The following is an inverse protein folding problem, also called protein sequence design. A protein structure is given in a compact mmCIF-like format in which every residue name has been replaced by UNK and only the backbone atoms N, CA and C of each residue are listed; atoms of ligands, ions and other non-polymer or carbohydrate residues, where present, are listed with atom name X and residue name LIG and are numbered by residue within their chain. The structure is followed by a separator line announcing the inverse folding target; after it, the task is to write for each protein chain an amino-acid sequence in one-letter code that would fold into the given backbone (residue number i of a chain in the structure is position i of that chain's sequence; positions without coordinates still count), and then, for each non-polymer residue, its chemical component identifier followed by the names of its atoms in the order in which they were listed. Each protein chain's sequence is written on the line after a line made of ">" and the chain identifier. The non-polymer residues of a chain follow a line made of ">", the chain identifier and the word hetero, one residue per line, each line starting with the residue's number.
data_IF_149425849958
#
_entry.id   IF_149425849958
#
_cell.length_a   1.000
_cell.length_b   1.000
_cell.length_c   1.000
_cell.angle_alpha   90.00
_cell.angle_beta   90.00
_cell.angle_gamma   90.00
#
_symmetry.space_group_name_H-M   'P 1'
#
loop_
_entity.id
_entity.type
_entity.pdbx_description
1 polymer ?
#
# COMPACT_ATOMS: atom_id res chain seq x y z
N UNK A 1 39.85 46.47 -14.88
CA UNK A 1 38.70 45.70 -16.07
C UNK A 1 37.58 44.25 -15.07
N UNK A 2 36.85 44.51 -14.72
CA UNK A 2 36.03 43.77 -13.83
C UNK A 2 35.10 42.73 -14.40
N UNK A 3 36.00 41.46 -14.60
CA UNK A 3 35.56 40.50 -14.98
C UNK A 3 34.37 39.56 -14.36
N UNK A 4 32.96 40.41 -13.80
CA UNK A 4 32.07 38.97 -13.42
C UNK A 4 31.54 38.34 -14.32
N UNK A 5 31.62 36.71 -14.44
CA UNK A 5 30.56 36.37 -14.88
C UNK A 5 30.11 35.16 -14.02
N UNK A 6 28.73 35.42 -14.07
CA UNK A 6 27.38 34.55 -13.66
C UNK A 6 27.27 33.08 -12.79
N UNK A 7 27.27 32.98 -12.12
CA UNK A 7 26.63 31.21 -11.64
C UNK A 7 25.82 31.16 -12.32
N UNK A 8 25.34 30.04 -12.93
CA UNK A 8 24.07 29.84 -13.22
C UNK A 8 23.43 29.06 -12.02
N UNK A 9 22.18 29.29 -11.47
CA UNK A 9 21.55 29.08 -10.13
C UNK A 9 20.30 28.01 -11.33
N UNK A 10 20.66 26.66 -11.63
CA UNK A 10 20.06 25.89 -11.54
C UNK A 10 18.51 25.19 -11.06
N UNK A 11 17.51 26.17 -10.63
CA UNK A 11 16.60 26.39 -9.78
C UNK A 11 15.29 25.28 -10.88
N UNK A 12 16.41 23.12 -10.74
CA UNK A 12 14.69 22.63 -10.97
C UNK A 12 14.11 22.45 -10.19
N UNK A 13 12.98 22.59 -10.68
CA UNK A 13 11.55 22.59 -10.55
C UNK A 13 11.22 21.61 -9.47
N UNK A 14 10.49 21.88 -8.42
CA UNK A 14 9.68 21.19 -7.55
C UNK A 14 8.88 19.99 -8.30
N UNK A 15 8.89 18.61 -8.12
CA UNK A 15 8.02 17.35 -8.15
C UNK A 15 8.25 16.95 -6.55
N UNK A 16 8.01 17.46 -6.07
CA UNK A 16 6.25 17.33 -6.45
C UNK A 16 5.69 15.67 -6.17
N UNK A 17 6.43 15.24 -4.82
CA UNK A 17 6.00 13.62 -5.39
C UNK A 17 5.16 13.26 -5.53
N UNK A 18 4.77 12.41 -6.42
CA UNK A 18 3.80 11.56 -7.06
C UNK A 18 3.19 11.62 -6.11
N UNK A 19 1.73 11.69 -5.93
CA UNK A 19 0.94 11.11 -4.69
C UNK A 19 0.82 9.37 -4.69
N UNK A 20 1.92 9.16 -3.77
CA UNK A 20 2.55 7.40 -4.65
C UNK A 20 1.51 6.96 -3.46
N UNK A 21 0.60 5.58 -3.66
CA UNK A 21 0.08 4.63 -3.13
C UNK A 21 -0.09 4.70 -1.89
N UNK A 22 -0.48 5.66 -0.50
CA UNK A 22 -0.52 5.54 0.28
C UNK A 22 -0.28 3.97 0.95
N UNK A 23 -1.16 3.06 0.38
CA UNK A 23 -1.12 1.50 0.94
C UNK A 23 -1.09 0.77 -0.56
N UNK A 24 -0.39 -0.13 -1.08
CA UNK A 24 -0.39 -0.82 -1.59
C UNK A 24 -0.30 -2.43 -1.22
N UNK A 25 -1.49 -3.10 -1.25
CA UNK A 25 -1.84 -4.66 -0.74
C UNK A 25 -1.78 -5.74 -2.32
N UNK A 26 -0.73 -6.09 -2.58
CA UNK A 26 -0.57 -7.22 -2.53
C UNK A 26 -0.96 -9.12 -2.40
N UNK A 27 -2.10 -9.93 -2.77
CA UNK A 27 -2.29 -10.49 -2.21
C UNK A 27 -2.32 -11.90 -3.28
N UNK A 28 -2.07 -12.91 -3.22
CA UNK A 28 -1.37 -14.03 -3.88
C UNK A 28 -1.89 -15.55 -2.80
N UNK A 29 -2.90 -15.64 -3.99
CA UNK A 29 -4.44 -16.60 -4.01
C UNK A 29 -4.19 -18.09 -4.03
N UNK A 30 -4.26 -18.83 -3.50
CA UNK A 30 -4.30 -20.64 -3.65
C UNK A 30 -4.87 -21.21 -4.99
N UNK A 31 -5.62 -20.66 -5.31
CA UNK A 31 -7.12 -20.99 -5.81
C UNK A 31 -7.85 -20.12 -6.77
N UNK A 32 -7.18 -18.30 -6.79
CA UNK A 32 -7.58 -17.75 -7.92
C UNK A 32 -6.32 -16.78 -8.17
N UNK A 33 -7.01 -15.55 -9.01
CA UNK A 33 -5.34 -14.77 -9.49
C UNK A 33 -5.02 -13.92 -8.31
N UNK A 34 -3.31 -13.70 -8.29
CA UNK A 34 -2.91 -12.55 -7.46
C UNK A 34 -3.99 -11.40 -7.85
N UNK A 35 -3.68 -10.65 -6.85
CA UNK A 35 -4.25 -9.02 -7.10
C UNK A 35 -4.00 -8.18 -6.14
N UNK A 36 -3.66 -7.50 -6.69
CA UNK A 36 -3.14 -6.00 -6.56
C UNK A 36 -3.86 -5.11 -6.17
N UNK A 37 -3.96 -4.45 -5.07
CA UNK A 37 -5.23 -3.17 -4.40
C UNK A 37 -3.96 -2.18 -4.15
N UNK A 38 -4.16 -1.21 -4.92
CA UNK A 38 -3.61 0.57 -4.96
C UNK A 38 -4.60 1.55 -4.17
N UNK A 39 -4.35 2.19 -2.89
CA UNK A 39 -4.68 3.38 -2.36
C UNK A 39 -3.80 4.49 -2.35
N UNK A 40 -4.46 5.60 -3.14
CA UNK A 40 -4.15 7.18 -3.33
C UNK A 40 -4.03 8.03 -1.96
N UNK A 41 -3.39 8.55 -1.60
CA UNK A 41 -3.51 9.36 -0.50
C UNK A 41 -4.49 9.89 -0.78
N UNK A 42 -5.38 10.70 -1.90
CA UNK A 42 -6.21 11.37 -2.02
C UNK A 42 -7.40 10.57 -1.95
N UNK A 43 -7.44 9.27 -1.17
CA UNK A 43 -9.06 8.26 -1.33
C UNK A 43 -9.09 7.86 -2.85
N UNK A 44 -8.70 7.76 -3.29
CA UNK A 44 -8.90 6.53 -4.41
C UNK A 44 -8.30 5.16 -3.96
N UNK A 45 -8.74 4.43 -4.76
CA UNK A 45 -7.63 2.76 -5.01
C UNK A 45 -8.71 2.41 -6.02
N UNK A 46 -7.61 1.33 -6.73
CA UNK A 46 -7.48 0.59 -7.71
C UNK A 46 -7.47 -1.19 -7.49
N UNK A 47 -7.88 -1.43 -8.56
CA UNK A 47 -7.91 -3.02 -8.07
C UNK A 47 -6.72 -3.54 -9.80
N UNK A 48 -5.63 -3.74 -9.54
CA UNK A 48 -4.65 -4.32 -10.73
C UNK A 48 -4.35 -3.19 -11.59
N UNK A 49 -4.81 -3.26 -12.97
CA UNK A 49 -3.89 -2.03 -13.69
C UNK A 49 -5.38 -1.37 -14.10
N UNK A 50 -6.30 -1.87 -13.00
CA UNK A 50 -7.61 -0.77 -13.73
C UNK A 50 -7.76 0.46 -13.19
N UNK A 51 -8.66 1.07 -13.46
CA UNK A 51 -8.53 2.72 -13.39
C UNK A 51 -8.79 2.75 -11.58
N UNK A 52 -8.32 4.40 -10.99
CA UNK A 52 -8.57 4.67 -9.61
C UNK A 52 -10.29 4.79 -9.54
N UNK A 53 -10.64 4.68 -8.58
CA UNK A 53 -12.28 4.74 -8.48
C UNK A 53 -12.17 5.46 -7.18
N UNK A 54 -12.84 6.84 -6.87
CA UNK A 54 -12.99 7.13 -5.14
C UNK A 54 -13.59 5.97 -4.04
N UNK A 55 -13.11 5.97 -2.87
CA UNK A 55 -13.67 5.41 -1.97
C UNK A 55 -14.30 5.83 -0.80
N UNK A 56 -15.17 5.23 -0.19
CA UNK A 56 -16.08 6.04 0.96
C UNK A 56 -15.41 6.13 1.73
N UNK A 57 -16.11 7.70 2.49
CA UNK A 57 -14.90 8.08 3.52
C UNK A 57 -14.73 7.47 4.90
N UNK A 58 -15.45 6.66 5.09
CA UNK A 58 -15.18 5.29 5.88
C UNK A 58 -14.19 4.31 5.42
N UNK A 59 -13.85 4.24 4.29
CA UNK A 59 -12.81 2.90 3.52
C UNK A 59 -11.62 4.03 3.77
N UNK A 60 -11.71 5.74 3.71
CA UNK A 60 -10.28 5.84 3.07
C UNK A 60 -9.65 6.42 5.03
N UNK A 61 -10.93 6.66 6.07
CA UNK A 61 -10.52 6.59 7.72
C UNK A 61 -9.66 5.31 7.63
N UNK A 62 -10.28 4.13 7.62
CA UNK A 62 -9.92 2.58 7.65
C UNK A 62 -8.26 2.70 7.08
N UNK A 63 -8.46 2.90 5.85
CA UNK A 63 -7.36 3.36 5.28
C UNK A 63 -5.73 3.61 5.80
N UNK A 64 -6.26 4.71 6.33
CA UNK A 64 -5.35 5.47 6.95
C UNK A 64 -4.96 5.13 8.45
N UNK A 65 -5.97 4.80 9.43
CA UNK A 65 -5.34 3.74 10.38
C UNK A 65 -4.41 2.40 10.11
N UNK A 66 -5.01 1.87 9.12
CA UNK A 66 -4.37 0.68 8.76
C UNK A 66 -2.72 0.96 8.54
N UNK A 67 -2.67 2.23 7.64
CA UNK A 67 -1.50 2.45 7.61
C UNK A 67 -0.61 2.90 8.47
N UNK A 68 -0.85 3.48 9.09
CA UNK A 68 -0.27 4.43 11.10
C UNK A 68 0.17 3.33 12.01
N UNK A 69 -0.85 2.13 12.08
CA UNK A 69 -0.89 1.09 13.09
C UNK A 69 -0.52 -0.20 12.40
N UNK A 70 0.13 -0.38 11.18
CA UNK A 70 1.07 -0.90 10.27
C UNK A 70 2.37 -0.65 10.24
N UNK A 71 2.62 0.58 10.48
CA UNK A 71 4.30 1.04 10.25
C UNK A 71 5.06 0.68 11.00
N UNK A 72 4.85 0.31 12.30
CA UNK A 72 5.70 -0.17 13.17
C UNK A 72 6.42 -1.46 12.23
N UNK A 73 5.60 -2.47 11.89
CA UNK A 73 5.69 -3.75 11.33
C UNK A 73 7.09 -3.54 10.05
N UNK A 74 5.87 -2.15 9.32
CA UNK A 74 6.29 -2.00 8.11
C UNK A 74 7.79 -1.51 7.71
N UNK A 75 8.12 -0.68 8.91
CA UNK A 75 9.35 -0.04 9.30
C UNK A 75 10.44 -1.38 9.47
N UNK A 76 10.04 -2.19 10.02
CA UNK A 76 11.16 -3.33 10.44
C UNK A 76 10.96 -4.31 9.89
N UNK A 77 10.04 -4.55 8.37
CA UNK A 77 10.34 -5.20 7.62
C UNK A 77 9.84 -6.61 7.91
N UNK A 78 8.59 -7.04 8.73
CA UNK A 78 8.13 -7.83 9.72
C UNK A 78 7.47 -9.18 8.60
N UNK A 79 7.93 -10.21 8.58
CA UNK A 79 6.98 -11.23 8.65
C UNK A 79 6.46 -12.28 9.20
N UNK A 80 4.78 -12.54 8.93
CA UNK A 80 4.49 -13.11 10.19
C UNK A 80 3.77 -14.64 9.46
N UNK A 81 3.90 -15.31 9.72
CA UNK A 81 3.71 -16.95 9.29
C UNK A 81 4.84 -16.84 8.19
N UNK A 82 4.86 -18.48 7.20
CA UNK A 82 5.29 -18.75 6.25
C UNK A 82 4.44 -19.03 5.29
N UNK A 83 5.06 -18.49 3.92
CA UNK A 83 3.76 -19.18 2.63
C UNK A 83 3.48 -20.89 2.61
N UNK A 84 2.35 -20.65 2.77
CA UNK A 84 1.57 -22.07 2.64
C UNK A 84 0.58 -22.15 1.14
N UNK A 85 1.17 -23.67 0.20
CA UNK A 85 0.26 -23.64 -1.03
C UNK A 85 -1.28 -23.88 -0.45
N UNK A 86 -2.20 -23.85 0.67
CA UNK A 86 -3.53 -23.72 0.91
C UNK A 86 -3.48 -22.35 1.32
N UNK A 87 -2.77 -21.05 1.58
CA UNK A 87 -3.35 -20.44 2.18
C UNK A 87 -2.70 -18.70 1.37
N UNK A 88 -3.95 -17.81 1.30
CA UNK A 88 -3.40 -16.44 0.75
C UNK A 88 -2.17 -15.88 1.50
N UNK A 89 -1.39 -15.07 0.84
CA UNK A 89 0.08 -14.45 1.22
C UNK A 89 -0.32 -13.48 1.13
N UNK A 90 -0.18 -12.44 1.43
CA UNK A 90 -0.59 -10.88 1.57
C UNK A 90 0.68 -10.03 2.15
N UNK A 91 1.39 -9.11 0.74
CA UNK A 91 2.69 -8.22 1.34
C UNK A 91 1.59 -6.94 1.06
N UNK A 92 1.68 -6.01 2.39
CA UNK A 92 1.43 -4.54 2.46
C UNK A 92 2.99 -3.74 2.25
N UNK A 93 2.46 -3.00 1.56
CA UNK A 93 3.88 -1.75 1.14
C UNK A 93 2.95 -0.72 1.48
N UNK A 94 3.39 0.13 2.22
CA UNK A 94 3.28 1.98 2.86
C UNK A 94 4.50 1.95 2.66
N UNK A 95 4.27 3.53 2.66
CA UNK A 95 5.45 4.63 2.43
C UNK A 95 6.73 4.65 3.88
N UNK A 96 6.34 3.75 4.92
CA UNK A 96 7.70 3.41 5.49
C UNK A 96 8.05 2.42 5.12
N UNK A 97 7.57 1.33 4.73
CA UNK A 97 8.59 -0.32 4.37
C UNK A 97 7.39 -1.26 4.06
N UNK A 98 7.99 -2.25 4.32
CA UNK A 98 6.81 -3.32 4.19
C UNK A 98 6.63 -4.13 4.94
N UNK A 99 5.37 -5.25 5.50
CA UNK A 99 4.62 -6.48 5.72
C UNK A 99 4.26 -7.22 5.45
N UNK A 100 4.83 -8.65 5.46
CA UNK A 100 3.90 -9.87 4.99
C UNK A 100 3.74 -10.72 5.67
N UNK A 101 2.60 -11.28 5.35
CA UNK A 101 1.78 -12.23 6.39
C UNK A 101 1.13 -13.18 5.11
N UNK A 102 1.11 -14.96 5.86
CA UNK A 102 0.18 -15.45 5.32
C UNK A 102 -1.14 -15.28 6.77
N UNK A 103 -2.45 -15.98 6.16
CA UNK A 103 -3.67 -16.03 6.98
C UNK A 103 -3.86 -17.21 7.63
N UNK A 104 -4.10 -16.81 8.60
CA UNK A 104 -4.55 -17.00 9.91
C UNK A 104 -2.88 -17.36 10.56
N UNK A 105 -1.66 -16.74 10.17
CA UNK A 105 -0.29 -16.96 10.82
C UNK A 105 -0.32 -16.96 12.34
N UNK A 106 0.24 -17.54 13.17
CA UNK A 106 0.36 -17.32 14.64
C UNK A 106 0.94 -15.76 14.99
N UNK A 107 0.43 -15.49 15.70
CA UNK A 107 0.89 -14.07 16.47
C UNK A 107 0.59 -12.64 15.52
N UNK A 108 -0.30 -12.78 14.83
CA UNK A 108 -0.22 -11.75 13.29
C UNK A 108 -1.14 -10.80 14.17
N UNK A 109 -0.28 -9.49 13.76
CA UNK A 109 -1.12 -8.21 14.78
C UNK A 109 -2.56 -8.08 14.23
N UNK A 110 -3.80 -7.66 14.82
CA UNK A 110 -5.06 -7.19 14.38
C UNK A 110 -5.36 -6.37 13.29
N UNK A 111 -3.88 -5.26 13.24
CA UNK A 111 -3.94 -4.33 12.18
C UNK A 111 -3.90 -5.41 10.44
N UNK A 112 -3.15 -6.40 10.83
CA UNK A 112 -3.16 -7.48 9.35
C UNK A 112 -4.37 -7.71 8.98
N UNK A 113 -4.82 -8.31 9.91
CA UNK A 113 -6.26 -8.94 9.76
C UNK A 113 -7.50 -7.63 9.40
N UNK A 114 -7.04 -6.91 9.65
CA UNK A 114 -8.20 -5.58 9.14
C UNK A 114 -7.81 -5.08 7.86
N UNK A 115 -6.55 -5.18 7.58
CA UNK A 115 -5.94 -4.75 6.08
C UNK A 115 -6.55 -5.98 5.31
N UNK A 116 -6.00 -7.18 5.67
CA UNK A 116 -6.63 -8.42 4.83
C UNK A 116 -8.52 -8.43 4.38
N UNK A 117 -9.27 -7.85 5.69
CA UNK A 117 -10.41 -7.54 5.05
C UNK A 117 -10.76 -6.67 4.26
N UNK A 118 -10.53 -5.17 4.35
CA UNK A 118 -10.40 -4.02 3.49
C UNK A 118 -9.69 -4.51 2.16
N UNK A 119 -8.34 -5.09 1.92
CA UNK A 119 -8.27 -5.84 0.83
C UNK A 119 -9.97 -6.46 0.15
N UNK A 120 -10.24 -7.27 0.77
CA UNK A 120 -11.11 -8.20 0.48
C UNK A 120 -12.78 -7.32 -0.53
N UNK A 121 -12.84 -6.55 0.82
CA UNK A 121 -13.55 -5.43 0.32
C UNK A 121 -13.68 -4.43 -1.09
N UNK A 122 -12.59 -3.78 -0.75
CA UNK A 122 -12.11 -3.30 -2.11
C UNK A 122 -11.97 -4.62 -3.59
N UNK A 123 -11.01 -5.23 -3.51
CA UNK A 123 -11.28 -6.52 -4.46
C UNK A 123 -12.87 -6.50 -5.41
N UNK A 124 -13.90 -6.97 -4.51
CA UNK A 124 -15.30 -7.32 -4.37
C UNK A 124 -15.75 -5.74 -5.15
N UNK A 125 -15.32 -4.90 -4.89
CA UNK A 125 -16.15 -3.67 -5.50
C UNK A 125 -15.51 -3.49 -6.94
N UNK A 126 -13.53 -3.56 -6.77
CA UNK A 126 -13.00 -3.04 -7.60
C UNK A 126 -12.77 -3.39 -8.72
N UNK A 127 -12.24 -4.90 -8.46
CA UNK A 127 -11.70 -6.19 -9.19
C UNK A 127 -12.88 -6.74 -10.17
N UNK A 128 -14.02 -6.12 -10.34
CA UNK A 128 -15.37 -6.37 -11.66
C UNK A 128 -15.11 -6.25 -12.72
#
# INVERSE_FOLDING_TARGET
>A
MKKLLILPVLMLAACGGGSGDTLALDVKSPFGPDRAIRVSGDGRASCDEGGLQAMESEEVIRAREIEREAKPFAVAARTFGSPAPSRRFYTLRTTDGTVRWTEGGRGLPPVLAKMALLGIELERRLCR
#
